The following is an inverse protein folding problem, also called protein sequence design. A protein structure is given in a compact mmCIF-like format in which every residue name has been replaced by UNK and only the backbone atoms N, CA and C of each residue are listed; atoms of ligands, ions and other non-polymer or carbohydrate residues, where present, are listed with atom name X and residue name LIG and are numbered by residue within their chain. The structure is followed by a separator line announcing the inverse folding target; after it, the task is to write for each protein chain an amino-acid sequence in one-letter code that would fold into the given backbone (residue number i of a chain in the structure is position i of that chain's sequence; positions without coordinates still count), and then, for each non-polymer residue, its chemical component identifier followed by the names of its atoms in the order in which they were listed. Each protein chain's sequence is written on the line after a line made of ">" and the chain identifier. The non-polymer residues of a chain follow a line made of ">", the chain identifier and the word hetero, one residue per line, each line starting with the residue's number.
data_IF_984168994775
#
_entry.id   IF_984168994775
#
_cell.length_a   1.000
_cell.length_b   1.000
_cell.length_c   1.000
_cell.angle_alpha   90.00
_cell.angle_beta   90.00
_cell.angle_gamma   90.00
#
_symmetry.space_group_name_H-M   'P 1'
#
loop_
_entity.id
_entity.type
_entity.pdbx_description
1 polymer ?
#
# COMPACT_ATOMS: atom_id res chain seq x y z
N UNK A 1 -6.02 63.81 87.83
CA UNK A 1 -5.47 64.23 85.98
C UNK A 1 -5.39 63.09 85.76
N UNK A 2 -3.98 62.64 85.58
CA UNK A 2 -3.04 61.66 84.94
C UNK A 2 -4.03 60.08 84.79
N UNK A 3 -4.41 59.72 85.47
CA UNK A 3 -5.17 58.63 85.93
C UNK A 3 -6.40 58.46 84.87
N UNK A 4 -7.12 59.44 84.83
CA UNK A 4 -8.44 59.78 83.84
C UNK A 4 -8.33 60.30 82.50
N UNK A 5 -7.36 60.37 82.39
CA UNK A 5 -6.25 60.09 80.75
C UNK A 5 -5.75 59.13 79.88
N UNK A 6 -5.62 58.36 81.03
CA UNK A 6 -5.45 57.11 81.03
C UNK A 6 -6.55 56.16 80.73
N UNK A 7 -7.25 56.35 81.56
CA UNK A 7 -8.72 55.69 81.04
C UNK A 7 -9.40 56.19 80.10
N UNK A 8 -9.28 56.84 79.53
CA UNK A 8 -9.59 58.10 78.30
C UNK A 8 -8.77 57.63 76.96
N UNK A 9 -8.06 57.55 76.94
CA UNK A 9 -6.78 56.34 76.07
C UNK A 9 -7.34 55.30 75.99
N UNK A 10 -7.02 54.15 76.90
CA UNK A 10 -7.49 53.05 76.88
C UNK A 10 -8.97 52.69 76.68
N UNK A 11 -10.04 53.43 76.93
CA UNK A 11 -10.99 53.29 76.76
C UNK A 11 -11.12 53.94 74.68
N UNK A 12 -10.57 54.76 74.02
CA UNK A 12 -10.52 55.33 72.71
C UNK A 12 -9.39 53.91 71.85
N UNK A 13 -8.37 53.21 72.58
CA UNK A 13 -7.92 52.43 72.11
C UNK A 13 -8.65 51.00 71.74
N UNK A 14 -9.77 50.66 72.93
CA UNK A 14 -10.62 49.60 73.13
C UNK A 14 -11.72 50.28 71.61
N UNK A 15 -12.01 51.23 72.03
CA UNK A 15 -12.83 51.68 70.81
C UNK A 15 -12.64 51.45 69.41
N UNK A 16 -11.31 51.70 69.24
CA UNK A 16 -10.81 51.93 67.82
C UNK A 16 -10.29 50.43 67.44
N UNK A 17 -10.27 49.65 68.33
CA UNK A 17 -10.18 47.71 68.43
C UNK A 17 -11.65 46.99 67.82
N UNK A 18 -12.76 47.82 68.23
CA UNK A 18 -13.80 47.19 67.92
C UNK A 18 -14.31 46.75 66.15
N UNK A 19 -13.36 47.26 65.74
CA UNK A 19 -13.97 47.46 63.95
C UNK A 19 -12.80 47.31 63.39
N UNK A 20 -12.79 45.95 63.05
CA UNK A 20 -11.07 46.02 61.77
C UNK A 20 -11.67 45.74 60.31
N UNK A 21 -10.98 46.38 59.67
CA UNK A 21 -11.76 46.15 58.40
C UNK A 21 -11.47 44.79 57.27
N UNK A 22 -12.22 44.36 56.90
CA UNK A 22 -12.02 43.20 55.89
C UNK A 22 -12.39 43.42 55.11
N UNK A 23 -11.52 43.16 53.37
CA UNK A 23 -11.76 43.00 52.72
C UNK A 23 -11.70 41.74 52.29
N UNK A 24 -12.81 41.67 50.76
CA UNK A 24 -12.69 40.36 50.05
C UNK A 24 -12.06 40.72 48.84
N UNK A 25 -11.35 39.83 48.06
CA UNK A 25 -11.51 40.14 46.56
C UNK A 25 -12.61 39.81 45.59
N UNK A 26 -12.49 40.11 44.09
CA UNK A 26 -13.45 40.02 43.13
C UNK A 26 -13.96 38.75 43.10
N UNK A 27 -13.03 37.55 43.49
CA UNK A 27 -13.39 36.08 43.40
C UNK A 27 -13.59 35.01 44.48
N UNK A 28 -13.36 36.04 45.95
CA UNK A 28 -13.36 36.03 47.18
C UNK A 28 -14.76 36.23 47.95
N UNK A 29 -15.47 35.00 48.61
CA UNK A 29 -16.19 35.27 49.36
C UNK A 29 -16.17 34.58 50.63
N UNK A 30 -16.05 36.15 51.77
CA UNK A 30 -16.04 35.77 53.02
C UNK A 30 -17.18 34.91 53.85
N UNK A 31 -16.77 34.65 54.90
CA UNK A 31 -17.59 33.82 55.86
C UNK A 31 -17.15 34.54 56.93
N UNK A 32 -18.54 35.12 57.56
CA UNK A 32 -18.21 35.27 58.94
C UNK A 32 -19.26 34.88 59.48
N UNK A 33 -18.72 33.94 60.71
CA UNK A 33 -19.16 33.53 62.05
C UNK A 33 -19.26 34.31 63.29
N UNK A 34 -20.57 34.27 63.55
CA UNK A 34 -20.42 35.19 64.99
C UNK A 34 -20.20 34.40 66.14
N UNK A 35 -19.59 34.42 67.54
CA UNK A 35 -19.28 33.00 68.11
C UNK A 35 -20.36 33.37 69.36
N UNK A 36 -21.28 34.84 69.32
CA UNK A 36 -22.27 34.67 70.36
C UNK A 36 -23.49 34.20 70.02
N UNK A 37 -23.91 34.61 68.54
CA UNK A 37 -24.97 34.05 68.40
C UNK A 37 -24.63 32.87 67.33
N UNK A 38 -24.16 32.07 67.22
CA UNK A 38 -23.49 30.91 66.53
C UNK A 38 -24.07 31.05 64.99
N UNK A 39 -24.33 31.99 64.55
CA UNK A 39 -24.84 32.17 63.29
C UNK A 39 -23.93 32.59 61.98
N UNK A 40 -23.68 32.32 60.85
CA UNK A 40 -23.16 31.81 60.12
C UNK A 40 -23.49 33.13 58.90
N UNK A 41 -22.77 33.85 58.05
CA UNK A 41 -23.20 34.72 57.10
C UNK A 41 -22.07 35.07 56.32
N UNK A 42 -22.70 34.91 55.15
CA UNK A 42 -21.95 35.14 53.83
C UNK A 42 -21.67 36.47 52.97
N UNK A 43 -20.27 36.36 52.95
CA UNK A 43 -20.66 38.24 52.72
C UNK A 43 -20.09 38.16 51.31
N UNK A 44 -20.89 39.09 50.36
CA UNK A 44 -20.31 39.38 48.75
C UNK A 44 -19.41 39.48 48.20
N UNK A 45 -18.51 39.13 47.39
CA UNK A 45 -16.78 39.79 46.82
C UNK A 45 -17.08 40.80 46.87
N UNK A 46 -15.86 41.34 46.52
CA UNK A 46 -15.69 42.79 46.24
C UNK A 46 -16.04 43.49 47.29
N UNK A 47 -16.25 43.63 48.73
CA UNK A 47 -16.82 44.52 49.48
C UNK A 47 -15.40 44.32 50.69
N UNK A 48 -15.83 45.54 51.51
CA UNK A 48 -15.08 45.65 52.69
C UNK A 48 -16.11 45.47 53.61
N UNK A 49 -15.79 44.53 54.86
CA UNK A 49 -16.58 44.49 56.01
C UNK A 49 -15.97 44.97 56.99
N UNK A 50 -16.83 45.71 58.03
CA UNK A 50 -16.23 45.72 59.22
C UNK A 50 -16.92 45.36 60.49
N UNK A 51 -16.35 44.59 61.44
CA UNK A 51 -16.79 43.44 62.28
C UNK A 51 -15.94 43.89 63.80
N UNK A 52 -16.38 43.21 65.16
CA UNK A 52 -15.50 43.08 65.82
C UNK A 52 -14.94 41.60 66.00
N UNK A 53 -13.45 41.22 66.01
CA UNK A 53 -12.09 40.57 65.94
C UNK A 53 -12.70 39.45 66.77
N UNK A 54 -13.29 40.42 68.23
CA UNK A 54 -13.29 39.24 69.56
C UNK A 54 -14.66 38.36 69.05
N UNK A 55 -15.54 39.05 68.68
CA UNK A 55 -16.94 38.09 68.53
C UNK A 55 -16.99 37.54 67.24
N UNK A 56 -16.05 38.18 66.11
CA UNK A 56 -16.48 37.18 64.92
C UNK A 56 -14.95 36.79 64.19
N UNK A 57 -15.39 35.55 63.81
CA UNK A 57 -14.33 35.19 63.11
C UNK A 57 -14.47 35.23 61.99
N UNK A 58 -13.32 35.09 60.74
CA UNK A 58 -13.25 35.16 59.17
C UNK A 58 -12.37 34.65 58.53
N UNK A 59 -13.07 34.30 57.27
CA UNK A 59 -12.45 33.18 56.54
C UNK A 59 -12.91 33.41 55.20
N UNK A 60 -11.75 33.42 54.23
CA UNK A 60 -11.93 34.10 52.90
C UNK A 60 -12.09 32.86 52.19
N UNK A 61 -12.77 32.17 51.29
CA UNK A 61 -13.09 31.20 49.99
C UNK A 61 -12.75 31.83 48.49
N UNK A 62 -12.15 31.12 48.05
CA UNK A 62 -12.31 31.30 46.44
C UNK A 62 -12.91 30.75 45.64
N UNK A 63 -14.20 31.11 45.15
CA UNK A 63 -14.76 30.79 44.38
C UNK A 63 -14.59 30.56 43.09
N UNK A 64 -13.47 31.26 42.61
CA UNK A 64 -12.88 30.82 41.22
C UNK A 64 -12.40 29.71 40.82
N UNK A 65 -12.68 29.52 39.75
CA UNK A 65 -12.49 27.89 38.76
C UNK A 65 -10.60 27.35 39.21
N UNK A 66 -10.71 26.19 40.44
CA UNK A 66 -9.44 26.30 40.88
C UNK A 66 -8.74 24.59 40.11
N UNK A 67 -7.57 24.51 39.59
CA UNK A 67 -7.52 23.11 38.95
C UNK A 67 -6.50 22.27 40.17
N UNK A 68 -7.10 20.88 40.63
CA UNK A 68 -6.34 19.96 41.66
C UNK A 68 -5.36 19.37 40.42
N UNK A 69 -4.40 19.41 40.97
CA UNK A 69 -3.13 18.73 39.61
C UNK A 69 -2.46 17.77 40.30
N UNK A 70 -2.87 16.10 39.98
CA UNK A 70 -2.12 14.93 40.58
C UNK A 70 -1.35 14.61 39.19
N UNK A 71 0.16 14.81 39.03
CA UNK A 71 0.97 14.51 38.05
C UNK A 71 2.52 13.47 38.76
N UNK A 72 2.85 12.79 38.20
CA UNK A 72 4.06 11.98 38.60
C UNK A 72 5.37 12.64 38.43
N UNK A 73 5.28 13.81 37.67
CA UNK A 73 6.34 15.16 37.83
C UNK A 73 6.15 15.83 39.26
N UNK A 74 7.31 15.90 39.22
CA UNK A 74 7.50 16.53 41.11
C UNK A 74 7.57 18.01 40.97
N UNK A 75 7.49 18.84 39.72
CA UNK A 75 7.64 20.19 39.36
C UNK A 75 5.87 20.54 38.25
N UNK A 76 5.37 19.25 38.17
CA UNK A 76 4.23 19.65 37.23
C UNK A 76 2.85 19.62 38.11
N UNK A 77 2.89 19.18 39.39
CA UNK A 77 1.81 19.58 40.33
C UNK A 77 1.57 20.12 41.64
N UNK A 78 0.47 19.90 41.90
CA UNK A 78 0.26 21.06 43.44
C UNK A 78 1.16 20.26 44.41
N UNK A 79 2.20 19.19 44.62
CA UNK A 79 2.46 18.91 45.37
C UNK A 79 4.16 18.85 44.99
N UNK A 80 5.26 18.76 45.54
CA UNK A 80 6.76 18.82 45.32
C UNK A 80 7.03 17.14 45.05
N UNK A 81 6.11 16.26 45.81
CA UNK A 81 6.25 14.91 45.85
C UNK A 81 5.92 14.16 44.34
N UNK A 82 5.65 12.99 43.64
CA UNK A 82 5.54 11.99 42.72
C UNK A 82 3.86 12.03 43.76
N UNK A 83 2.75 12.73 43.05
CA UNK A 83 1.00 12.21 43.33
C UNK A 83 -0.08 11.52 42.17
N UNK A 84 0.60 10.94 41.17
CA UNK A 84 -0.09 10.56 40.43
C UNK A 84 -0.86 9.20 41.35
N UNK A 85 -2.04 9.40 40.12
CA UNK A 85 -2.97 8.32 40.54
C UNK A 85 -2.54 7.09 40.34
N UNK A 86 -2.64 6.22 41.10
CA UNK A 86 -1.80 4.74 40.84
C UNK A 86 -3.59 3.14 41.61
N UNK A 87 -3.12 2.68 40.45
CA UNK A 87 -3.97 1.48 40.08
C UNK A 87 -3.78 0.37 39.11
N UNK A 88 -5.09 -0.56 39.49
CA UNK A 88 -5.24 -1.62 39.13
C UNK A 88 -6.32 -1.92 37.41
N UNK A 89 -5.64 -1.83 36.60
CA UNK A 89 -6.77 -2.20 35.51
C UNK A 89 -7.72 -3.77 35.81
N UNK A 90 -8.54 -3.53 35.25
CA UNK A 90 -9.49 -4.91 35.33
C UNK A 90 -8.81 -6.59 35.23
N UNK A 91 -7.80 -5.87 34.04
CA UNK A 91 -6.84 -7.24 33.81
C UNK A 91 -5.73 -7.66 34.92
N UNK A 92 -5.52 -6.54 35.60
CA UNK A 92 -4.55 -6.65 37.14
C UNK A 92 -3.07 -5.84 36.37
N UNK A 93 -3.29 -5.24 35.62
CA UNK A 93 -1.82 -4.53 35.51
C UNK A 93 -1.65 -3.32 35.97
N UNK A 94 -0.86 -3.02 36.48
CA UNK A 94 -0.41 -1.55 37.32
C UNK A 94 -0.40 -0.25 36.15
N UNK A 95 -1.10 0.80 36.49
CA UNK A 95 -1.16 1.60 35.80
C UNK A 95 -0.78 3.29 36.97
N UNK A 96 -0.42 4.17 35.99
CA UNK A 96 0.54 5.28 36.73
C UNK A 96 -0.47 6.49 36.03
N UNK A 97 -1.16 7.53 35.93
CA UNK A 97 -1.52 8.50 35.17
C UNK A 97 -1.93 9.76 36.47
N UNK A 98 -1.56 11.08 35.38
CA UNK A 98 -1.97 12.00 36.15
C UNK A 98 -2.74 12.24 35.76
N UNK A 99 -3.54 13.43 36.46
CA UNK A 99 -5.37 13.61 37.09
C UNK A 99 -4.96 15.31 37.05
N UNK A 100 -5.85 15.85 36.37
CA UNK A 100 -6.35 17.22 36.86
C UNK A 100 -7.60 17.57 37.15
N UNK A 101 -8.32 17.72 37.64
CA UNK A 101 -9.47 17.98 38.40
C UNK A 101 -9.45 19.84 38.21
N UNK A 102 -11.09 20.01 37.57
CA UNK A 102 -11.19 21.32 37.67
C UNK A 102 -12.24 21.56 38.71
N UNK A 103 -12.69 22.18 39.66
CA UNK A 103 -13.84 22.31 40.70
C UNK A 103 -13.74 23.64 41.21
N UNK A 104 -14.85 24.25 41.46
CA UNK A 104 -14.87 25.79 41.93
C UNK A 104 -15.73 25.49 43.45
N UNK A 105 -15.92 25.98 44.08
CA UNK A 105 -16.86 26.26 45.35
C UNK A 105 -18.50 27.20 45.07
N UNK A 106 -19.20 26.35 45.43
CA UNK A 106 -20.64 27.34 45.51
C UNK A 106 -20.53 28.10 46.39
N UNK A 107 -20.82 29.52 45.87
CA UNK A 107 -21.14 30.52 47.31
C UNK A 107 -21.91 30.19 47.71
N UNK A 108 -23.00 29.77 47.71
CA UNK A 108 -24.54 29.65 48.69
C UNK A 108 -23.88 29.01 49.60
N UNK A 109 -22.76 27.72 49.50
CA UNK A 109 -22.60 26.48 50.58
C UNK A 109 -21.31 27.32 51.14
N UNK A 110 -20.54 28.15 50.71
CA UNK A 110 -19.55 28.70 51.70
C UNK A 110 -19.54 28.62 53.19
N UNK A 111 -20.87 28.83 53.59
CA UNK A 111 -20.94 28.79 55.11
C UNK A 111 -21.08 27.86 55.81
N UNK A 112 -21.60 26.47 54.99
CA UNK A 112 -21.49 25.01 55.33
C UNK A 112 -19.94 24.41 54.90
N UNK A 113 -19.19 25.23 54.51
CA UNK A 113 -18.08 24.24 53.98
C UNK A 113 -17.59 24.42 55.66
N UNK A 114 -17.42 25.95 55.52
CA UNK A 114 -16.18 26.60 56.76
C UNK A 114 -16.66 25.80 58.38
N UNK A 115 -18.38 25.38 58.34
CA UNK A 115 -18.29 24.93 59.45
C UNK A 115 -17.86 23.55 59.57
N UNK A 116 -18.16 22.69 58.46
CA UNK A 116 -18.53 20.87 58.43
C UNK A 116 -17.16 20.68 57.60
N UNK A 117 -16.64 21.18 56.71
CA UNK A 117 -14.99 20.84 55.62
C UNK A 117 -14.15 21.10 56.06
N UNK A 118 -13.42 22.52 56.34
CA UNK A 118 -12.55 23.04 56.45
C UNK A 118 -12.29 24.47 56.29
N UNK A 119 -11.40 25.55 56.80
CA UNK A 119 -11.28 26.87 57.77
C UNK A 119 -10.53 26.91 56.63
N UNK A 120 -10.28 26.49 55.19
CA UNK A 120 -9.44 26.93 54.06
C UNK A 120 -9.80 26.43 52.89
N UNK A 121 -9.84 26.96 51.64
CA UNK A 121 -9.51 26.44 50.68
C UNK A 121 -8.91 25.82 49.89
N UNK A 122 -7.36 25.91 50.39
CA UNK A 122 -6.41 25.07 50.33
C UNK A 122 -6.15 23.93 51.24
N UNK A 123 -7.20 23.83 52.47
CA UNK A 123 -7.37 23.09 53.52
C UNK A 123 -8.48 21.83 52.74
N UNK A 124 -9.69 22.74 52.31
CA UNK A 124 -10.33 21.89 51.83
C UNK A 124 -10.03 21.11 50.43
N UNK A 125 -9.28 21.89 49.33
CA UNK A 125 -8.58 20.86 48.50
C UNK A 125 -7.69 19.71 48.95
N UNK A 126 -6.89 19.94 50.16
CA UNK A 126 -5.67 18.62 50.17
C UNK A 126 -6.81 17.31 51.54
N UNK A 127 -7.87 17.95 52.12
CA UNK A 127 -8.38 17.07 52.80
C UNK A 127 -9.55 16.10 52.17
N UNK A 128 -10.18 16.90 51.46
CA UNK A 128 -11.77 16.76 50.66
C UNK A 128 -11.77 16.48 49.32
N UNK A 129 -11.39 17.30 48.78
CA UNK A 129 -11.29 17.27 47.20
C UNK A 129 -10.49 16.31 46.60
N UNK A 130 -9.24 16.17 47.39
CA UNK A 130 -8.19 15.26 46.65
C UNK A 130 -8.05 13.69 47.12
N UNK A 131 -8.22 13.40 48.76
CA UNK A 131 -9.19 12.06 48.77
C UNK A 131 -10.10 11.87 47.76
N UNK A 132 -11.33 12.51 47.82
CA UNK A 132 -12.44 11.77 46.77
C UNK A 132 -12.34 11.67 45.55
N UNK A 133 -11.42 13.01 45.30
CA UNK A 133 -11.28 12.49 43.84
C UNK A 133 -10.22 11.42 43.25
N UNK A 134 -9.50 11.17 43.86
CA UNK A 134 -8.49 9.92 43.86
C UNK A 134 -9.59 8.90 44.18
N UNK A 135 -10.54 8.87 44.69
CA UNK A 135 -10.79 7.24 45.24
C UNK A 135 -11.96 6.94 43.91
N UNK A 136 -12.98 8.40 43.05
CA UNK A 136 -14.04 8.06 42.38
C UNK A 136 -13.28 7.95 40.89
N UNK A 137 -12.39 8.69 41.15
CA UNK A 137 -11.15 8.59 39.60
C UNK A 137 -10.81 7.42 39.19
N UNK A 138 -10.19 6.65 40.54
CA UNK A 138 -9.69 5.33 40.36
C UNK A 138 -10.69 4.06 40.26
N UNK A 139 -11.89 4.78 40.73
CA UNK A 139 -12.92 3.53 40.63
C UNK A 139 -13.63 3.56 38.84
N UNK A 140 -13.63 4.73 38.64
CA UNK A 140 -14.34 4.64 36.95
C UNK A 140 -12.98 3.96 36.12
N UNK A 141 -11.90 4.33 36.75
CA UNK A 141 -10.88 4.08 35.72
C UNK A 141 -10.25 2.43 35.91
N UNK A 142 -10.70 1.98 37.01
CA UNK A 142 -10.30 0.44 37.28
C UNK A 142 -11.36 -0.47 36.17
N UNK A 143 -11.88 0.15 36.34
CA UNK A 143 -13.06 -1.23 35.42
C UNK A 143 -12.57 -1.14 33.44
N UNK A 144 -11.87 -0.30 33.62
CA UNK A 144 -11.03 0.12 31.83
C UNK A 144 -10.11 -1.67 32.23
N UNK A 145 -9.76 -2.38 30.84
CA UNK A 145 -8.42 -3.27 30.80
C UNK A 145 -7.30 -2.52 30.01
N UNK A 146 -6.46 -3.02 29.97
CA UNK A 146 -5.11 -2.43 29.59
C UNK A 146 -5.71 -1.73 28.28
N UNK A 147 -5.95 -3.04 27.58
CA UNK A 147 -6.39 -2.52 25.74
C UNK A 147 -7.44 -1.36 25.72
N UNK A 148 -8.17 -1.17 26.19
CA UNK A 148 -9.30 -0.60 26.68
C UNK A 148 -8.89 1.29 27.03
N UNK A 149 -8.06 1.28 27.90
CA UNK A 149 -7.37 2.31 28.54
C UNK A 149 -5.84 2.90 27.28
N UNK A 150 -5.66 2.31 26.64
CA UNK A 150 -4.83 2.93 25.44
C UNK A 150 -5.88 3.41 24.33
N UNK A 151 -6.98 3.24 24.10
CA UNK A 151 -8.43 3.93 24.01
C UNK A 151 -8.35 5.07 23.94
N UNK A 152 -8.36 6.10 23.19
CA UNK A 152 -8.80 8.01 23.91
C UNK A 152 -10.11 7.96 23.71
N UNK A 153 -10.85 7.26 23.30
CA UNK A 153 -12.53 7.89 23.80
C UNK A 153 -13.07 6.89 24.90
N UNK A 154 -12.30 5.75 24.96
CA UNK A 154 -12.79 4.86 26.31
C UNK A 154 -12.60 5.58 27.51
N UNK A 155 -11.32 6.04 27.61
CA UNK A 155 -10.56 7.03 28.51
C UNK A 155 -11.28 8.01 28.89
N UNK A 156 -11.52 8.85 28.17
CA UNK A 156 -12.36 10.22 27.84
C UNK A 156 -13.85 9.75 28.13
N UNK A 157 -14.39 8.91 28.21
CA UNK A 157 -15.71 8.16 28.38
C UNK A 157 -15.42 7.69 29.96
N UNK A 158 -14.17 6.72 30.85
CA UNK A 158 -14.74 6.62 31.95
C UNK A 158 -14.08 8.21 32.62
N UNK A 159 -13.62 8.87 32.44
CA UNK A 159 -13.09 10.40 32.90
C UNK A 159 -14.49 11.20 33.32
N UNK A 160 -15.46 10.75 32.30
CA UNK A 160 -16.95 11.78 32.04
C UNK A 160 -17.37 11.12 33.26
N UNK A 161 -17.00 9.60 33.10
CA UNK A 161 -18.67 9.58 34.60
C UNK A 161 -17.68 9.47 35.96
N UNK A 162 -16.62 9.71 35.75
CA UNK A 162 -15.75 9.82 36.99
C UNK A 162 -16.22 11.22 37.48
N UNK A 163 -16.28 12.26 36.21
CA UNK A 163 -16.86 13.56 36.76
C UNK A 163 -17.90 13.67 37.39
N UNK A 164 -18.80 12.73 36.72
CA UNK A 164 -20.42 12.93 37.53
C UNK A 164 -20.58 12.14 38.71
N UNK A 165 -19.60 10.99 38.90
CA UNK A 165 -19.39 10.18 40.30
C UNK A 165 -19.02 11.22 41.18
N UNK A 166 -17.99 11.95 40.77
CA UNK A 166 -16.94 12.98 42.08
C UNK A 166 -18.09 14.13 41.81
N UNK A 167 -18.63 14.57 40.99
CA UNK A 167 -19.87 15.50 41.33
C UNK A 167 -20.70 14.94 42.22
N UNK A 168 -21.03 13.87 42.25
CA UNK A 168 -22.60 13.68 42.89
C UNK A 168 -22.30 13.41 44.82
N UNK A 169 -20.83 13.12 44.82
CA UNK A 169 -20.38 12.80 46.07
C UNK A 169 -19.98 14.38 46.72
N UNK A 170 -19.35 14.90 46.09
CA UNK A 170 -19.08 16.84 46.57
C UNK A 170 -19.83 17.83 46.14
N UNK A 171 -20.91 17.58 45.60
CA UNK A 171 -22.11 18.45 45.69
C UNK A 171 -22.78 18.51 47.20
N UNK A 172 -22.93 18.05 47.93
CA UNK A 172 -23.78 17.94 49.47
C UNK A 172 -22.57 18.55 50.21
N UNK A 173 -21.40 18.94 50.18
CA UNK A 173 -19.79 19.80 50.41
C UNK A 173 -19.63 21.12 49.98
N UNK A 174 -20.87 21.37 49.16
CA UNK A 174 -20.59 22.43 48.55
C UNK A 174 -19.72 22.75 47.75
N UNK A 175 -18.98 21.75 46.78
CA UNK A 175 -17.84 21.79 45.79
C UNK A 175 -18.75 21.41 44.47
N UNK A 176 -18.72 21.78 43.53
CA UNK A 176 -18.77 21.78 42.41
C UNK A 176 -17.79 21.16 40.97
N UNK A 177 -17.82 20.13 40.74
CA UNK A 177 -16.56 19.56 40.03
C UNK A 177 -17.14 19.62 38.28
N UNK A 178 -16.24 20.53 37.62
CA UNK A 178 -16.24 21.07 36.27
C UNK A 178 -15.92 20.11 35.39
N UNK A 179 -14.72 19.35 35.48
CA UNK A 179 -14.20 18.23 34.66
C UNK A 179 -13.40 17.90 35.36
N UNK A 180 -13.03 16.16 34.62
CA UNK A 180 -11.77 15.11 35.07
C UNK A 180 -11.39 15.23 33.81
N UNK A 181 -9.75 15.45 33.71
CA UNK A 181 -8.80 15.68 32.83
C UNK A 181 -7.81 14.63 32.85
N UNK A 182 -7.63 13.51 32.31
CA UNK A 182 -6.59 12.26 32.50
C UNK A 182 -5.40 13.18 31.29
N UNK A 183 -4.42 13.09 31.76
CA UNK A 183 -3.06 13.74 31.51
C UNK A 183 -2.00 11.94 31.19
N UNK A 184 -0.74 12.62 30.82
CA UNK A 184 -0.20 11.24 30.60
C UNK A 184 0.01 9.87 31.77
N UNK A 185 -0.23 8.80 30.87
CA UNK A 185 0.07 7.27 31.62
C UNK A 185 1.57 6.93 31.11
N UNK A 186 1.33 5.53 32.10
CA UNK A 186 2.52 5.15 32.10
C UNK A 186 1.94 3.72 32.45
N UNK A 187 2.08 2.03 32.08
CA UNK A 187 2.18 1.24 32.52
C UNK A 187 3.66 0.82 33.46
N UNK A 188 3.61 -0.04 33.65
CA UNK A 188 4.72 -0.66 34.79
C UNK A 188 5.62 -1.29 33.45
N UNK A 189 7.33 -0.80 33.57
CA UNK A 189 8.10 -1.19 32.08
C UNK A 189 8.26 -2.68 31.65
N UNK A 190 7.72 -3.65 32.83
CA UNK A 190 7.78 -5.16 32.32
C UNK A 190 6.82 -4.97 31.40
N UNK A 191 5.34 -4.88 31.78
CA UNK A 191 4.31 -5.04 30.98
C UNK A 191 4.40 -4.29 29.32
N UNK A 192 4.94 -2.82 29.33
CA UNK A 192 5.36 -2.10 28.25
C UNK A 192 6.38 -2.60 27.61
N UNK A 193 7.47 -3.61 27.91
CA UNK A 193 7.91 -4.18 26.84
C UNK A 193 7.77 -5.76 26.47
N UNK A 194 6.29 -5.97 26.90
CA UNK A 194 5.63 -7.12 26.65
C UNK A 194 4.82 -7.07 25.19
N UNK A 195 4.27 -5.68 25.77
CA UNK A 195 3.38 -4.77 24.43
C UNK A 195 3.88 -4.15 23.27
N UNK A 196 5.34 -4.23 23.49
CA UNK A 196 6.21 -3.61 23.08
C UNK A 196 6.49 -4.83 21.51
N UNK A 197 7.39 -5.87 22.13
CA UNK A 197 7.33 -7.20 21.54
C UNK A 197 6.57 -7.81 20.89
N UNK A 198 4.84 -7.71 21.43
CA UNK A 198 4.18 -8.50 20.73
C UNK A 198 3.39 -7.80 19.49
N UNK A 199 3.84 -6.38 19.57
CA UNK A 199 4.09 -5.11 18.43
C UNK A 199 4.06 -5.68 17.19
N UNK A 200 5.54 -5.98 17.83
CA UNK A 200 6.62 -6.09 17.04
C UNK A 200 6.49 -7.73 16.34
N UNK A 201 6.75 -8.53 17.21
CA UNK A 201 5.82 -9.82 16.59
C UNK A 201 4.66 -10.25 15.42
N UNK A 202 3.68 -9.10 15.91
CA UNK A 202 2.66 -8.95 14.65
C UNK A 202 2.62 -8.12 13.70
N UNK A 203 4.20 -6.98 13.47
CA UNK A 203 4.25 -6.60 12.63
C UNK A 203 5.33 -7.49 11.59
N UNK A 204 6.32 -8.43 12.25
CA UNK A 204 7.08 -8.98 11.58
C UNK A 204 6.11 -9.96 11.01
N UNK A 205 4.78 -10.64 11.50
CA UNK A 205 4.23 -11.51 11.17
C UNK A 205 3.52 -11.27 9.63
N UNK A 206 2.70 -9.62 9.98
CA UNK A 206 2.47 -8.93 8.58
C UNK A 206 3.37 -9.17 7.67
N UNK A 207 4.75 -8.39 7.94
CA UNK A 207 5.37 -8.23 6.80
C UNK A 207 6.02 -9.85 5.98
N UNK A 208 6.03 -10.90 7.02
CA UNK A 208 6.49 -12.03 6.54
C UNK A 208 4.96 -12.83 5.46
N UNK A 209 4.08 -12.70 6.09
CA UNK A 209 2.92 -12.39 5.16
C UNK A 209 2.66 -12.24 3.63
N UNK A 210 2.84 -10.86 3.72
CA UNK A 210 3.51 -9.83 2.54
C UNK A 210 4.36 -10.77 1.71
N UNK A 211 5.75 -10.68 2.54
CA UNK A 211 6.76 -11.69 1.74
C UNK A 211 6.69 -12.82 1.15
N UNK A 212 5.30 -13.64 1.93
CA UNK A 212 4.96 -14.60 1.17
C UNK A 212 3.83 -14.45 0.10
N UNK A 213 3.33 -13.49 0.47
CA UNK A 213 2.22 -13.51 -0.58
C UNK A 213 2.98 -12.77 -2.06
N UNK A 214 3.95 -12.13 -1.93
CA UNK A 214 4.78 -11.60 -3.05
C UNK A 214 6.11 -12.62 -3.96
N UNK A 215 6.14 -13.50 -3.29
CA UNK A 215 6.73 -14.67 -3.42
C UNK A 215 6.21 -15.54 -4.16
N UNK A 216 5.05 -15.70 -3.71
CA UNK A 216 4.18 -16.59 -4.64
C UNK A 216 3.36 -16.37 -5.63
N UNK A 217 3.60 -14.67 -5.69
CA UNK A 217 3.28 -14.33 -7.47
C UNK A 217 4.49 -13.81 -8.00
N UNK A 218 5.51 -13.73 -7.72
CA UNK A 218 6.65 -13.90 -8.00
C UNK A 218 7.14 -15.32 -8.89
N UNK A 219 6.70 -16.20 -8.23
CA UNK A 219 6.93 -17.34 -8.87
C UNK A 219 6.25 -18.17 -9.60
N UNK A 220 4.25 -17.51 -9.59
CA UNK A 220 3.56 -17.46 -10.57
C UNK A 220 3.56 -16.73 -11.44
N UNK A 221 3.97 -15.83 -11.59
CA UNK A 221 4.66 -14.94 -12.85
C UNK A 221 5.59 -15.35 -13.78
N UNK A 222 7.10 -16.02 -12.86
CA UNK A 222 8.24 -16.72 -13.53
C UNK A 222 7.34 -18.21 -13.78
N UNK A 223 6.71 -19.01 -13.44
CA UNK A 223 6.45 -20.50 -14.21
C UNK A 223 5.59 -19.81 -15.46
N UNK A 224 4.53 -18.97 -15.60
CA UNK A 224 3.83 -18.54 -16.48
C UNK A 224 4.77 -17.63 -17.24
N UNK A 225 5.65 -17.24 -17.42
CA UNK A 225 7.12 -16.75 -18.44
C UNK A 225 7.69 -18.12 -18.30
N UNK A 226 8.24 -18.88 -17.96
CA UNK A 226 8.52 -20.22 -18.85
C UNK A 226 7.65 -20.95 -19.56
N UNK A 227 6.27 -20.97 -19.37
CA UNK A 227 5.42 -21.80 -20.27
C UNK A 227 4.97 -20.86 -21.15
N UNK A 228 5.06 -19.75 -20.99
CA UNK A 228 5.42 -19.06 -22.50
C UNK A 228 6.59 -19.23 -23.34
N UNK A 229 7.57 -19.00 -22.66
CA UNK A 229 8.58 -19.76 -23.68
C UNK A 229 8.96 -20.52 -24.34
N UNK A 230 8.40 -21.68 -23.45
CA UNK A 230 8.37 -23.17 -23.92
C UNK A 230 7.45 -22.99 -25.41
N UNK A 231 6.30 -22.46 -24.58
CA UNK A 231 4.93 -22.07 -26.11
C UNK A 231 5.92 -21.91 -27.62
N UNK A 232 6.25 -20.32 -27.18
CA UNK A 232 7.35 -20.00 -27.99
C UNK A 232 8.22 -20.84 -28.79
N UNK A 233 9.21 -21.59 -28.20
CA UNK A 233 10.36 -22.32 -29.16
C UNK A 233 9.33 -23.94 -29.49
N UNK A 234 8.04 -24.25 -29.18
CA UNK A 234 7.09 -25.51 -29.66
C UNK A 234 6.42 -25.13 -30.93
N UNK A 235 5.91 -23.58 -30.95
CA UNK A 235 5.38 -23.09 -31.79
C UNK A 235 6.51 -22.69 -32.75
N UNK A 236 7.81 -22.40 -32.34
CA UNK A 236 8.54 -21.97 -33.75
C UNK A 236 9.49 -23.38 -34.19
N UNK A 237 9.91 -24.46 -33.41
CA UNK A 237 10.05 -25.91 -33.71
C UNK A 237 9.24 -26.45 -34.90
N UNK A 238 7.45 -26.42 -34.13
CA UNK A 238 6.50 -26.90 -35.00
C UNK A 238 6.51 -26.32 -36.43
N UNK A 239 6.52 -24.67 -36.54
CA UNK A 239 6.54 -23.86 -37.72
C UNK A 239 7.45 -24.52 -38.41
N UNK A 240 8.79 -24.33 -38.10
CA UNK A 240 10.05 -24.84 -38.72
C UNK A 240 9.66 -26.31 -39.57
N UNK A 241 9.30 -27.29 -38.84
CA UNK A 241 8.92 -28.60 -38.96
C UNK A 241 7.91 -28.34 -40.36
N UNK A 242 7.04 -28.01 -40.07
CA UNK A 242 6.13 -27.62 -41.16
C UNK A 242 6.76 -27.25 -42.63
N UNK A 243 7.39 -26.01 -42.30
CA UNK A 243 8.23 -25.30 -43.28
C UNK A 243 9.25 -26.59 -44.17
N UNK A 244 9.38 -27.36 -43.54
CA UNK A 244 10.70 -28.45 -44.21
C UNK A 244 9.67 -29.82 -44.69
N UNK A 245 8.59 -29.88 -44.02
CA UNK A 245 7.09 -30.76 -44.91
C UNK A 245 6.37 -29.81 -46.08
N UNK A 246 6.53 -28.90 -45.98
CA UNK A 246 6.11 -28.21 -47.38
C UNK A 246 7.11 -28.02 -48.29
N UNK A 247 8.48 -27.41 -47.78
CA UNK A 247 9.44 -27.75 -48.77
C UNK A 247 9.70 -28.92 -49.08
N UNK A 248 9.95 -30.02 -48.60
CA UNK A 248 9.77 -31.66 -49.23
C UNK A 248 8.58 -32.01 -50.07
N UNK A 249 7.39 -31.50 -49.86
CA UNK A 249 6.08 -31.95 -51.02
C UNK A 249 6.19 -30.97 -51.86
N UNK A 250 6.45 -29.35 -52.12
CA UNK A 250 6.70 -29.03 -52.80
C UNK A 250 8.16 -29.73 -53.75
N UNK A 251 8.99 -29.84 -53.26
CA UNK A 251 10.02 -30.63 -54.04
C UNK A 251 9.80 -32.09 -54.68
N UNK A 252 9.23 -32.83 -54.14
CA UNK A 252 8.16 -33.98 -54.63
C UNK A 252 7.27 -33.15 -55.62
N UNK A 253 6.33 -32.71 -55.60
CA UNK A 253 5.62 -32.12 -56.75
C UNK A 253 6.41 -31.33 -57.97
N UNK A 254 7.34 -31.07 -57.77
CA UNK A 254 8.24 -30.15 -58.68
C UNK A 254 8.83 -31.19 -59.07
N UNK A 255 9.70 -32.52 -59.01
CA UNK A 255 10.16 -33.10 -59.26
C UNK A 255 9.24 -34.27 -60.66
N UNK A 256 7.71 -34.18 -59.59
CA UNK A 256 7.39 -35.38 -60.75
C UNK A 256 6.44 -34.31 -61.84
N UNK A 257 6.54 -33.09 -61.86
CA UNK A 257 6.27 -32.18 -63.21
C UNK A 257 7.01 -31.91 -64.14
N UNK A 258 8.78 -31.80 -63.53
CA UNK A 258 9.90 -32.33 -64.13
C UNK A 258 9.87 -33.57 -65.46
N UNK A 259 9.48 -34.47 -64.38
CA UNK A 259 9.75 -35.78 -65.00
C UNK A 259 8.58 -35.81 -66.18
N UNK A 260 7.25 -35.61 -65.95
CA UNK A 260 6.74 -35.13 -67.09
C UNK A 260 6.27 -34.86 -67.89
N UNK A 261 6.99 -33.32 -67.61
CA UNK A 261 7.55 -32.18 -68.64
C UNK A 261 8.83 -33.11 -69.58
N UNK A 262 9.54 -33.93 -69.01
CA UNK A 262 10.51 -34.30 -70.07
C UNK A 262 9.82 -35.31 -70.48
N UNK A 263 9.42 -36.46 -70.08
CA UNK A 263 8.21 -37.69 -70.31
C UNK A 263 7.95 -36.90 -72.21
N UNK A 264 6.84 -35.79 -71.79
CA UNK A 264 6.01 -35.08 -72.64
C UNK A 264 6.43 -34.41 -74.23
N UNK A 265 8.03 -33.57 -73.85
CA UNK A 265 8.97 -33.63 -74.64
C UNK A 265 9.59 -34.54 -75.12
N UNK A 266 10.14 -35.34 -74.47
CA UNK A 266 10.41 -36.50 -75.42
C UNK A 266 9.55 -37.14 -76.03
N UNK A 267 8.28 -37.45 -75.63
CA UNK A 267 7.10 -38.34 -76.93
C UNK A 267 6.71 -37.05 -77.88
N UNK A 268 6.64 -35.95 -77.55
CA UNK A 268 6.74 -34.93 -78.70
C UNK A 268 7.96 -35.00 -79.70
N UNK A 269 8.93 -35.01 -79.17
CA UNK A 269 10.04 -35.05 -80.00
C UNK A 269 9.60 -36.40 -80.78
N UNK A 270 9.59 -37.30 -80.22
CA UNK A 270 9.47 -38.92 -80.85
C UNK A 270 8.64 -38.73 -82.23
N UNK A 271 7.64 -38.16 -81.94
CA UNK A 271 6.16 -37.87 -82.46
C UNK A 271 6.68 -37.13 -83.97
N UNK A 272 7.45 -36.21 -83.80
CA UNK A 272 8.09 -35.01 -84.51
C UNK A 272 8.89 -35.53 -85.60
N UNK A 273 9.86 -36.02 -85.03
CA UNK A 273 10.93 -37.20 -86.08
C UNK A 273 10.30 -38.23 -86.49
N UNK A 274 8.91 -39.20 -86.26
CA UNK A 274 8.26 -39.89 -86.57
C UNK A 274 7.44 -39.35 -88.17
N UNK A 275 6.63 -38.20 -87.71
CA UNK A 275 6.61 -37.43 -88.80
C UNK A 275 7.03 -36.88 -89.71
N UNK A 276 8.64 -36.17 -89.54
CA UNK A 276 9.64 -35.91 -90.31
C UNK A 276 10.01 -37.39 -91.00
N UNK A 277 10.16 -38.68 -90.51
CA UNK A 277 10.82 -39.68 -91.41
C UNK A 277 9.38 -39.80 -92.24
N UNK A 278 8.14 -39.90 -91.94
CA UNK A 278 7.01 -39.68 -92.75
C UNK A 278 6.74 -39.50 -94.18
N UNK A 279 7.42 -38.24 -94.12
CA UNK A 279 7.27 -37.17 -94.78
C UNK A 279 8.21 -37.15 -95.58
N UNK A 280 9.54 -37.59 -95.26
CA UNK A 280 10.61 -38.46 -95.76
C UNK A 280 10.66 -39.26 -96.90
N UNK A 281 9.80 -40.17 -96.11
CA UNK A 281 9.56 -41.37 -96.77
C UNK A 281 8.37 -41.76 -98.13
N UNK A 282 7.49 -40.10 -98.24
CA UNK A 282 7.01 -39.85 -99.17
C UNK A 282 7.07 -38.99 -100.44
N UNK A 283 6.46 -38.47 -101.25
CA UNK A 283 6.65 -37.95 -102.55
C UNK A 283 7.65 -36.87 -102.56
N UNK A 284 8.26 -36.47 -101.45
CA UNK A 284 9.02 -34.89 -100.82
C UNK A 284 10.49 -35.45 -101.14
N UNK A 285 10.65 -36.72 -100.38
CA UNK A 285 11.81 -37.14 -99.87
C UNK A 285 12.76 -37.37 -100.96
N UNK A 286 12.47 -38.41 -102.09
CA UNK A 286 13.71 -38.05 -103.05
C UNK A 286 14.22 -36.50 -103.60
N UNK A 287 13.01 -35.71 -103.79
CA UNK A 287 13.57 -34.34 -104.25
C UNK A 287 14.39 -33.72 -103.04
N UNK A 288 13.96 -33.78 -102.22
CA UNK A 288 15.09 -33.60 -101.03
C UNK A 288 16.50 -33.74 -100.82
N UNK A 289 17.06 -35.31 -101.27
CA UNK A 289 17.58 -36.31 -101.37
C UNK A 289 18.94 -35.61 -102.44
N UNK A 290 18.11 -35.63 -103.56
CA UNK A 290 18.52 -35.18 -104.76
C UNK A 290 19.19 -33.76 -104.63
N UNK A 291 19.16 -32.98 -104.47
CA UNK A 291 18.85 -31.44 -103.59
C UNK A 291 20.13 -31.11 -102.91
N UNK A 292 19.81 -32.12 -101.56
CA UNK A 292 20.87 -32.17 -100.79
C UNK A 292 22.70 -32.92 -101.63
N UNK A 293 22.25 -33.78 -102.71
CA UNK A 293 23.14 -34.46 -103.41
C UNK A 293 24.38 -33.28 -104.61
N UNK A 294 23.14 -32.48 -104.92
CA UNK A 294 23.81 -31.83 -105.89
C UNK A 294 24.50 -31.01 -105.01
N UNK A 295 24.23 -29.77 -104.03
CA UNK A 295 24.81 -29.23 -103.00
C UNK A 295 26.27 -29.61 -102.69
N UNK A 296 26.00 -30.66 -102.54
CA UNK A 296 27.52 -31.38 -101.31
C UNK A 296 28.86 -32.27 -102.86
N UNK A 297 27.86 -32.23 -104.00
CA UNK A 297 28.65 -32.50 -105.31
C UNK A 297 29.21 -31.38 -106.10
N UNK A 298 28.41 -30.33 -105.92
CA UNK A 298 28.96 -28.45 -106.27
C UNK A 298 30.09 -28.72 -105.73
N UNK A 299 30.11 -28.62 -104.24
CA UNK A 299 31.37 -28.40 -103.17
C UNK A 299 32.75 -28.83 -103.32
N UNK A 300 32.88 -29.96 -104.97
CA UNK A 300 34.15 -30.75 -104.39
C UNK A 300 34.71 -30.80 -105.76
N UNK A 301 35.80 -30.41 -105.72
CA UNK A 301 37.00 -30.16 -107.17
C UNK A 301 37.34 -31.61 -107.39
N UNK A 302 37.04 -32.01 -109.04
CA UNK A 302 37.22 -33.74 -109.40
C UNK A 302 38.69 -33.16 -110.03
N UNK A 303 40.06 -33.47 -108.99
CA UNK A 303 40.85 -33.76 -109.72
C UNK A 303 41.70 -34.42 -110.37
N UNK A 304 41.97 -34.79 -111.55
CA UNK A 304 42.92 -35.52 -112.57
C UNK A 304 44.44 -36.23 -112.16
N UNK A 305 44.55 -37.42 -111.86
CA UNK A 305 45.68 -37.46 -112.00
C UNK A 305 46.17 -38.42 -113.20
N UNK A 306 47.38 -37.55 -113.66
CA UNK A 306 47.49 -38.50 -114.99
C UNK A 306 48.85 -39.18 -114.81
N UNK A 307 48.28 -41.06 -115.54
CA UNK A 307 49.13 -41.60 -115.29
C UNK A 307 49.62 -41.61 -116.94
N UNK A 308 50.66 -42.72 -117.13
CA UNK A 308 51.61 -42.87 -118.23
C UNK A 308 50.66 -44.00 -119.11
N UNK A 309 50.58 -43.52 -120.28
CA UNK A 309 51.10 -44.49 -122.08
C UNK A 309 48.86 -44.45 -122.20
N UNK A 310 48.47 -44.61 -122.67
CA UNK A 310 47.28 -45.35 -123.63
C UNK A 310 46.12 -44.55 -123.31
N UNK A 311 45.64 -44.07 -124.64
CA UNK A 311 44.40 -42.73 -124.49
C UNK A 311 42.76 -43.64 -124.45
N UNK A 312 42.49 -43.78 -123.42
CA UNK A 312 41.05 -44.36 -122.87
C UNK A 312 40.38 -42.98 -122.34
N UNK A 313 39.50 -42.39 -123.68
CA UNK A 313 38.29 -41.19 -123.31
C UNK A 313 37.69 -42.17 -122.66
N UNK A 314 37.31 -41.56 -120.85
CA UNK A 314 36.09 -42.12 -120.36
C UNK A 314 35.11 -41.12 -120.30
N UNK A 315 33.87 -40.93 -121.44
CA UNK A 315 32.95 -40.02 -121.93
C UNK A 315 31.73 -40.11 -120.21
N UNK A 316 31.44 -39.01 -120.03
CA UNK A 316 30.63 -39.14 -118.53
C UNK A 316 29.82 -39.08 -118.76
N UNK A 317 28.81 -39.42 -119.96
CA UNK A 317 27.47 -40.02 -120.01
C UNK A 317 27.40 -41.54 -120.05
N UNK A 318 28.15 -42.41 -120.46
CA UNK A 318 28.67 -43.55 -119.98
C UNK A 318 28.37 -44.15 -118.55
N UNK A 319 28.74 -43.62 -117.77
CA UNK A 319 28.69 -43.48 -115.92
C UNK A 319 27.67 -43.02 -115.46
N UNK A 320 26.61 -42.03 -116.22
CA UNK A 320 25.34 -41.72 -116.21
C UNK A 320 24.01 -42.73 -115.94
N UNK A 321 24.45 -43.99 -117.38
CA UNK A 321 24.14 -45.08 -117.97
C UNK A 321 24.12 -46.03 -116.87
N UNK A 322 25.04 -46.34 -116.39
CA UNK A 322 25.93 -47.32 -115.04
C UNK A 322 24.93 -47.20 -113.92
N UNK A 323 24.97 -45.75 -113.84
CA UNK A 323 24.42 -45.34 -112.48
C UNK A 323 22.85 -45.71 -112.10
N UNK A 324 21.77 -45.15 -113.75
CA UNK A 324 20.38 -45.15 -113.63
C UNK A 324 19.89 -46.82 -113.94
N UNK A 325 21.29 -47.47 -114.55
CA UNK A 325 21.22 -49.15 -114.57
C UNK A 325 20.55 -49.65 -113.31
N UNK A 326 21.79 -49.55 -112.56
CA UNK A 326 21.89 -49.68 -111.15
C UNK A 326 20.50 -49.63 -110.08
N UNK A 327 20.32 -48.51 -110.58
CA UNK A 327 18.89 -47.68 -109.68
C UNK A 327 17.61 -48.42 -110.47
N UNK A 328 17.56 -48.91 -111.64
CA UNK A 328 16.76 -49.78 -112.00
C UNK A 328 16.67 -51.10 -111.55
N UNK A 329 17.88 -51.96 -111.54
CA UNK A 329 17.96 -53.22 -110.66
C UNK A 329 17.10 -53.39 -109.30
N UNK A 330 17.52 -52.11 -108.43
CA UNK A 330 17.08 -52.21 -107.34
C UNK A 330 15.66 -52.08 -107.15
N UNK A 331 14.44 -51.82 -108.35
CA UNK A 331 13.31 -51.69 -108.07
C UNK A 331 12.33 -52.63 -108.24
N UNK A 332 13.21 -53.43 -108.44
CA UNK A 332 12.38 -54.97 -108.84
C UNK A 332 12.70 -56.18 -108.27
N UNK A 333 12.75 -56.06 -106.93
CA UNK A 333 12.73 -57.63 -106.11
C UNK A 333 11.77 -57.89 -105.22
N UNK A 334 10.25 -58.49 -105.15
CA UNK A 334 9.36 -58.60 -104.60
C UNK A 334 9.49 -58.92 -102.89
N UNK A 335 8.38 -58.67 -102.26
CA UNK A 335 8.46 -59.00 -100.88
C UNK A 335 8.31 -59.99 -100.25
N UNK A 336 8.98 -60.70 -99.53
CA UNK A 336 8.72 -61.69 -98.49
C UNK A 336 8.40 -60.82 -97.25
#
# INVERSE_FOLDING_TARGET
>A
MKKTLIALSAAAIATLAACTPHTTAATEVGVQFNKITRSTEVAQPGATYFFAPIINDWTVFDVSTQNLVMSRKAEGGDRLEKDDLRFKTRDGNDIETDVTIRWRIDPSQAAKIWEQSAPSTRTLKERVVRPQARTYVRDALNRLDSEEYYNPDLRFRAASEATKLLAAHLQPFGIIVEQVILGDFSFKPDYQTLINRRKEAEKNAEKLEAEILATLESNKANLQQKIAELTEQLTRSQGELEQAKKAADAYLVRRQQEAQAVIAEKTAVAEGVRKERAALNGSAGDAYVSLQLIDALQKKEIRQIPKLNGNVIIDGNKLLEQLGVIKYQQQQEPKQ
#
